data_IF_137761732363
#
_entry.id   IF_137761732363
#
_cell.length_a   1.000
_cell.length_b   1.000
_cell.length_c   1.000
_cell.angle_alpha   90.00
_cell.angle_beta   90.00
_cell.angle_gamma   90.00
#
_symmetry.space_group_name_H-M   'P 1'
#
loop_
_entity.id
_entity.type
_entity.pdbx_description
1 polymer ?
#
# COMPACT_ATOMS: atom_id res chain seq x y z
N UNK A 1 -5.69 -41.16 57.13
CA UNK A 1 -5.15 -41.09 56.08
C UNK A 1 -6.13 -40.21 54.70
N UNK A 2 -5.99 -38.98 55.07
CA UNK A 2 -7.09 -38.17 54.26
C UNK A 2 -6.36 -37.63 52.43
N UNK A 3 -7.16 -38.79 51.92
CA UNK A 3 -7.13 -38.35 50.17
C UNK A 3 -6.98 -36.80 50.01
N UNK A 4 -6.23 -36.52 49.58
CA UNK A 4 -6.23 -35.27 48.82
C UNK A 4 -7.08 -34.75 47.04
N UNK A 5 -8.16 -34.47 47.10
CA UNK A 5 -8.29 -34.73 45.55
C UNK A 5 -7.80 -33.31 45.05
N UNK A 6 -6.88 -33.49 44.08
CA UNK A 6 -6.45 -32.41 43.57
C UNK A 6 -7.60 -32.26 42.06
N UNK A 7 -8.15 -31.32 41.68
CA UNK A 7 -9.04 -30.73 40.98
C UNK A 7 -8.63 -29.52 40.04
N UNK A 8 -7.99 -30.78 38.85
CA UNK A 8 -7.11 -30.04 37.78
C UNK A 8 -8.38 -29.32 36.85
N UNK A 9 -8.40 -27.81 36.99
CA UNK A 9 -9.53 -26.86 36.47
C UNK A 9 -8.63 -26.50 34.52
N UNK A 10 -8.92 -27.55 33.24
CA UNK A 10 -8.68 -27.27 32.52
C UNK A 10 -9.51 -25.77 31.75
N UNK A 11 -8.60 -25.03 32.11
CA UNK A 11 -8.75 -23.36 31.29
C UNK A 11 -8.95 -23.65 29.63
N UNK A 12 -10.02 -23.51 29.20
CA UNK A 12 -9.89 -23.99 27.88
C UNK A 12 -9.90 -22.37 27.31
N UNK A 13 -8.92 -21.71 27.19
CA UNK A 13 -8.82 -20.76 26.28
C UNK A 13 -9.46 -20.89 24.92
N UNK A 14 -10.61 -20.80 24.58
CA UNK A 14 -11.31 -20.12 23.70
C UNK A 14 -10.32 -19.36 22.67
N UNK A 15 -9.20 -19.38 21.74
CA UNK A 15 -8.73 -18.73 20.97
C UNK A 15 -9.98 -17.77 20.04
N UNK A 16 -10.12 -16.69 20.40
CA UNK A 16 -11.54 -16.18 19.79
C UNK A 16 -11.03 -15.74 18.49
N UNK A 17 -10.26 -15.91 17.62
CA UNK A 17 -9.80 -15.24 16.23
C UNK A 17 -10.59 -13.87 16.40
N UNK A 18 -9.57 -12.97 16.10
CA UNK A 18 -10.39 -11.56 16.09
C UNK A 18 -10.18 -11.66 14.55
N UNK A 19 -11.97 -11.85 14.29
CA UNK A 19 -12.86 -11.75 13.12
C UNK A 19 -12.55 -10.20 12.24
N UNK A 20 -11.56 -9.77 11.88
CA UNK A 20 -11.01 -8.75 10.99
C UNK A 20 -12.76 -7.92 10.51
N UNK A 21 -13.03 -7.19 11.19
CA UNK A 21 -13.99 -6.28 10.75
C UNK A 21 -14.13 -6.21 9.26
N UNK A 22 -14.45 -6.93 8.49
CA UNK A 22 -14.41 -6.13 6.59
C UNK A 22 -15.92 -5.64 6.63
N UNK A 23 -15.49 -4.36 6.59
CA UNK A 23 -16.47 -3.84 5.82
C UNK A 23 -16.57 -3.36 4.25
N UNK A 24 -17.52 -3.62 3.64
CA UNK A 24 -17.50 -4.03 2.34
C UNK A 24 -17.63 -2.62 1.94
N UNK A 25 -16.64 -1.20 2.14
CA UNK A 25 -16.44 -0.09 1.46
C UNK A 25 -14.86 -0.27 1.13
N UNK A 26 -14.68 0.64 0.62
CA UNK A 26 -12.98 0.74 -0.47
C UNK A 26 -12.70 2.21 -0.16
N UNK A 27 -11.37 2.49 -0.47
CA UNK A 27 -10.96 4.16 -0.19
C UNK A 27 -9.98 3.82 -1.57
N UNK A 28 -10.18 4.75 -2.46
CA UNK A 28 -9.52 4.85 -3.62
C UNK A 28 -8.88 5.71 -3.95
N UNK A 29 -7.32 5.92 -3.42
CA UNK A 29 -6.18 7.11 -3.58
C UNK A 29 -6.06 7.07 -5.51
N UNK A 30 -6.54 8.27 -5.69
CA UNK A 30 -5.66 8.15 -7.69
C UNK A 30 -5.04 9.79 -7.25
N UNK A 31 -3.40 9.68 -7.77
CA UNK A 31 -2.93 10.67 -8.63
C UNK A 31 -2.53 10.87 -9.57
N UNK A 32 -2.01 11.80 -10.34
CA UNK A 32 -1.20 11.92 -10.84
C UNK A 32 -0.02 13.22 -10.72
N UNK A 33 1.21 13.07 -10.84
CA UNK A 33 2.18 13.65 -10.53
C UNK A 33 3.02 13.80 -11.55
N UNK A 34 3.07 15.09 -11.97
CA UNK A 34 3.83 16.14 -12.76
C UNK A 34 5.31 16.82 -12.40
N UNK A 35 6.21 17.09 -13.62
CA UNK A 35 7.19 17.51 -13.05
C UNK A 35 8.31 16.67 -11.86
N UNK A 36 7.73 16.14 -12.37
CA UNK A 36 8.72 14.76 -10.80
C UNK A 36 10.41 14.83 -11.79
N UNK A 37 11.02 14.65 -10.37
CA UNK A 37 12.34 14.14 -10.45
C UNK A 37 12.68 13.41 -12.22
N UNK A 38 13.27 13.16 -12.74
CA UNK A 38 13.84 12.51 -14.26
C UNK A 38 14.87 11.55 -13.14
N UNK A 39 15.71 12.10 -12.83
CA UNK A 39 16.60 10.79 -11.82
C UNK A 39 15.26 9.95 -11.04
N UNK A 40 14.72 10.23 -10.45
CA UNK A 40 13.74 9.10 -9.35
C UNK A 40 12.72 8.68 -10.61
N UNK A 41 12.39 8.83 -12.03
CA UNK A 41 11.71 8.00 -12.61
C UNK A 41 12.53 7.53 -13.43
N UNK A 42 13.56 7.63 -13.62
CA UNK A 42 14.42 6.09 -14.14
C UNK A 42 15.26 5.80 -13.01
N UNK A 43 15.26 5.51 -11.69
CA UNK A 43 15.72 4.61 -11.01
C UNK A 43 14.17 3.73 -10.72
N UNK A 44 14.05 2.65 -11.08
CA UNK A 44 13.32 1.81 -11.02
C UNK A 44 13.59 1.14 -9.99
N UNK A 45 14.43 0.61 -9.52
CA UNK A 45 14.59 0.02 -8.30
C UNK A 45 14.63 0.96 -6.87
N UNK A 46 14.71 2.44 -7.09
CA UNK A 46 13.90 2.90 -6.02
C UNK A 46 12.51 3.41 -6.00
N UNK A 47 12.02 3.06 -7.22
CA UNK A 47 10.66 3.55 -7.40
C UNK A 47 10.10 2.31 -7.26
N UNK A 48 10.60 1.32 -6.94
CA UNK A 48 9.74 -0.07 -6.63
C UNK A 48 10.12 -0.09 -5.19
N UNK A 49 11.28 0.59 -4.69
CA UNK A 49 11.28 0.35 -2.78
C UNK A 49 10.52 1.63 -2.16
N UNK A 50 10.15 2.83 -3.06
CA UNK A 50 9.39 4.00 -2.50
C UNK A 50 7.69 3.71 -2.64
N UNK A 51 7.47 2.62 -3.46
CA UNK A 51 5.80 2.00 -3.45
C UNK A 51 5.62 1.31 -2.35
N UNK A 52 6.50 0.29 -2.42
CA UNK A 52 6.49 -0.96 -1.39
C UNK A 52 6.34 -0.06 -0.05
N UNK A 53 7.45 0.95 -0.12
CA UNK A 53 7.61 1.62 1.52
C UNK A 53 6.36 2.56 1.53
N UNK A 54 6.05 2.92 0.95
CA UNK A 54 4.69 4.20 0.70
C UNK A 54 3.29 3.28 0.98
N UNK A 55 3.47 1.89 0.32
CA UNK A 55 2.12 1.10 1.29
C UNK A 55 2.20 0.20 2.28
N UNK A 56 3.31 -0.36 3.14
CA UNK A 56 3.12 -0.21 4.21
C UNK A 56 3.26 1.12 4.61
N UNK A 57 3.90 1.95 5.11
CA UNK A 57 3.61 3.35 5.61
C UNK A 57 1.91 3.50 5.82
N UNK A 58 1.36 3.22 4.83
CA UNK A 58 0.12 3.30 4.60
C UNK A 58 -0.82 2.41 5.84
N UNK A 59 0.31 1.63 5.85
CA UNK A 59 -0.61 0.63 7.39
C UNK A 59 -1.15 -0.63 6.25
N UNK A 60 -0.98 -0.66 5.01
CA UNK A 60 -1.60 -2.02 4.27
C UNK A 60 -0.41 -3.17 3.96
N UNK A 61 -0.87 -4.07 3.78
CA UNK A 61 0.29 -5.56 4.10
C UNK A 61 0.44 -5.86 2.67
N UNK A 62 1.75 -5.68 2.51
CA UNK A 62 2.41 -6.15 1.40
C UNK A 62 2.78 -7.34 1.09
N UNK A 63 1.74 -8.25 -0.02
CA UNK A 63 1.58 -9.78 -0.22
C UNK A 63 2.69 -9.95 -1.45
N UNK A 64 3.02 -9.81 -2.72
CA UNK A 64 3.24 -9.60 -3.94
C UNK A 64 3.19 -8.09 -4.83
N UNK A 65 4.17 -8.53 -5.45
CA UNK A 65 4.30 -7.30 -6.90
C UNK A 65 4.79 -7.89 -7.83
N UNK A 66 4.28 -7.39 -9.14
CA UNK A 66 4.46 -7.71 -10.37
C UNK A 66 5.24 -6.37 -11.19
N UNK A 67 6.00 -6.08 -12.01
CA UNK A 67 6.81 -5.01 -12.77
C UNK A 67 6.97 -5.42 -13.90
N UNK A 68 6.80 -4.00 -14.69
CA UNK A 68 7.47 -4.49 -16.41
C UNK A 68 8.56 -2.41 -17.24
N UNK A 69 9.40 -3.02 -16.77
CA UNK A 69 10.25 -2.30 -17.91
C UNK A 69 9.70 -1.59 -19.47
N UNK A 70 9.83 -0.66 -19.76
CA UNK A 70 9.39 -0.39 -21.25
C UNK A 70 10.77 0.33 -21.76
N UNK A 71 10.59 0.19 -23.32
CA UNK A 71 11.60 1.04 -24.07
C UNK A 71 11.50 2.61 -23.95
N UNK A 72 12.40 2.88 -23.66
CA UNK A 72 12.56 4.78 -23.42
C UNK A 72 12.23 5.07 -21.75
N UNK A 73 12.65 3.79 -21.05
CA UNK A 73 12.27 4.21 -19.43
C UNK A 73 11.56 4.21 -18.62
N UNK A 74 10.12 4.08 -19.62
CA UNK A 74 9.00 3.79 -18.93
C UNK A 74 8.96 2.75 -18.24
N UNK A 75 8.31 2.88 -16.57
CA UNK A 75 7.80 1.46 -15.51
C UNK A 75 6.51 1.06 -15.12
N UNK A 76 5.69 0.47 -15.22
CA UNK A 76 4.79 0.03 -14.35
C UNK A 76 5.16 -0.91 -13.28
N UNK A 77 4.86 -0.66 -12.23
CA UNK A 77 4.50 -2.02 -10.92
C UNK A 77 3.35 -1.85 -10.18
N UNK A 78 2.76 -3.22 -10.31
CA UNK A 78 1.34 -3.77 -9.24
C UNK A 78 1.92 -4.30 -8.20
N UNK A 79 1.30 -3.72 -7.12
CA UNK A 79 1.31 -4.06 -6.30
C UNK A 79 -0.28 -5.01 -5.56
N UNK A 80 0.03 -6.08 -5.06
CA UNK A 80 -1.13 -7.03 -4.43
C UNK A 80 -0.64 -6.62 -2.71
N UNK A 81 -2.03 -5.98 -2.55
CA UNK A 81 -1.68 -6.04 -0.99
C UNK A 81 -2.81 -6.44 -0.12
N UNK A 82 -2.79 -7.61 1.28
CA UNK A 82 -3.79 -7.53 1.93
C UNK A 82 -5.08 -7.13 1.99
N UNK A 83 -5.13 -6.04 1.82
CA UNK A 83 -6.36 -4.65 1.47
C UNK A 83 -7.12 -4.43 0.22
N UNK A 84 -6.08 -5.05 -0.65
CA UNK A 84 -6.43 -4.73 -2.15
C UNK A 84 -5.35 -4.58 -3.34
N UNK A 85 -5.14 -3.58 -3.41
CA UNK A 85 -3.93 -2.92 -4.81
C UNK A 85 -3.03 -1.88 -4.52
N UNK A 86 -2.18 -1.57 -5.05
CA UNK A 86 -1.22 -0.46 -5.82
C UNK A 86 -0.97 -0.56 -6.87
N UNK A 87 -0.81 0.55 -7.67
CA UNK A 87 0.11 0.74 -8.92
C UNK A 87 0.64 2.05 -9.14
N UNK A 88 1.33 1.96 -9.82
CA UNK A 88 2.50 3.22 -10.56
C UNK A 88 2.93 2.70 -12.29
N UNK A 89 2.47 4.06 -12.72
CA UNK A 89 3.23 3.73 -14.20
C UNK A 89 3.60 5.48 -14.36
N UNK A 90 5.12 5.24 -14.98
CA UNK A 90 6.03 6.24 -14.95
C UNK A 90 6.39 6.81 -16.52
N UNK A 91 6.61 8.03 -16.90
CA UNK A 91 6.20 8.45 -18.40
C UNK A 91 7.62 9.64 -18.23
N UNK A 92 8.73 9.12 -18.24
CA UNK A 92 10.54 9.95 -17.60
C UNK A 92 9.87 10.93 -19.05
N UNK A 93 9.62 10.80 -20.21
CA UNK A 93 9.76 11.86 -21.38
C UNK A 93 8.70 12.74 -20.93
N UNK A 94 7.59 12.60 -20.11
CA UNK A 94 6.58 13.88 -19.51
C UNK A 94 6.78 14.43 -18.15
N UNK A 95 8.17 13.87 -17.67
CA UNK A 95 8.54 14.39 -16.01
C UNK A 95 7.08 13.49 -15.61
N UNK A 96 6.46 12.51 -15.64
CA UNK A 96 5.15 12.23 -14.85
C UNK A 96 4.99 11.09 -14.65
N UNK A 97 3.85 10.71 -13.62
CA UNK A 97 3.53 9.25 -13.31
C UNK A 97 2.38 9.45 -12.73
N UNK A 98 1.39 8.70 -13.13
CA UNK A 98 0.37 7.96 -12.18
C UNK A 98 0.05 7.28 -11.81
N UNK A 99 -0.45 7.37 -10.20
CA UNK A 99 -0.49 6.04 -9.29
C UNK A 99 -1.84 6.01 -8.37
N UNK A 100 -1.90 4.73 -8.10
CA UNK A 100 -3.71 4.20 -7.66
C UNK A 100 -3.10 3.56 -6.15
N UNK A 101 -3.50 3.41 -4.75
CA UNK A 101 -3.85 3.07 -4.01
C UNK A 101 -5.34 2.76 -3.66
N UNK A 102 -5.83 1.41 -4.22
CA UNK A 102 -7.05 0.89 -3.32
C UNK A 102 -6.75 0.30 -2.34
N UNK A 103 -7.95 0.27 -1.11
CA UNK A 103 -7.53 -0.08 -0.08
C UNK A 103 -9.32 -0.42 0.77
N UNK A 104 -9.34 -1.11 1.22
CA UNK A 104 -10.65 -1.87 1.85
C UNK A 104 -10.36 -1.49 3.67
N UNK A 105 -9.46 -1.37 4.02
CA UNK A 105 -8.57 -1.01 5.69
C UNK A 105 -9.09 0.07 5.87
N UNK A 106 -9.86 0.09 7.09
CA UNK A 106 -10.34 1.20 7.64
C UNK A 106 -8.96 2.13 8.17
N UNK A 107 -7.49 1.55 8.48
CA UNK A 107 -6.57 1.95 8.96
C UNK A 107 -5.94 2.28 8.27
N UNK A 108 -5.98 2.28 6.76
CA UNK A 108 -5.05 2.06 5.75
C UNK A 108 -5.23 3.92 5.33
N UNK A 109 -3.87 4.65 5.72
CA UNK A 109 -3.44 5.98 5.41
C UNK A 109 -3.15 6.43 4.06
N UNK A 110 -4.04 7.01 3.41
CA UNK A 110 -3.65 7.43 1.80
C UNK A 110 -2.78 8.90 1.97
N UNK A 111 -2.58 9.49 2.67
CA UNK A 111 -2.04 10.54 3.36
C UNK A 111 -0.54 10.08 3.23
N UNK A 112 0.18 8.92 4.65
CA UNK A 112 0.93 8.73 4.74
C UNK A 112 1.84 7.93 3.47
N UNK A 113 0.72 6.73 2.65
CA UNK A 113 1.68 6.38 1.42
C UNK A 113 1.68 8.19 0.54
N UNK A 114 1.23 8.92 -0.01
CA UNK A 114 1.47 10.06 -0.94
C UNK A 114 2.90 10.98 -0.35
N UNK A 115 2.80 10.93 0.86
CA UNK A 115 4.27 11.50 1.61
C UNK A 115 5.50 10.79 1.28
N UNK A 116 5.45 9.62 1.14
CA UNK A 116 6.47 8.89 0.48
C UNK A 116 6.99 9.11 -0.75
N UNK A 117 5.79 8.21 -1.84
CA UNK A 117 5.74 9.29 -2.67
C UNK A 117 6.41 10.78 -3.38
N UNK A 118 5.78 11.80 -2.85
CA UNK A 118 6.21 13.21 -3.20
C UNK A 118 7.77 13.27 -2.43
N UNK A 119 8.16 12.90 -1.37
CA UNK A 119 9.72 13.10 -1.31
C UNK A 119 10.20 12.32 -2.17
N UNK A 120 10.23 10.89 -2.76
CA UNK A 120 10.57 10.25 -3.31
C UNK A 120 10.68 10.90 -5.24
N UNK A 121 9.68 11.30 -5.46
CA UNK A 121 9.46 11.68 -6.43
C UNK A 121 9.86 13.27 -6.73
N UNK A 122 9.45 14.05 -5.56
CA UNK A 122 9.50 15.69 -5.81
C UNK A 122 8.42 16.11 -7.12
N UNK A 123 7.54 15.86 -7.56
CA UNK A 123 7.05 16.63 -8.41
C UNK A 123 6.70 17.94 -8.09
N UNK A 124 6.61 18.97 -8.96
CA UNK A 124 6.29 20.30 -9.53
C UNK A 124 4.64 20.56 -8.98
N UNK A 125 3.75 19.31 -9.39
CA UNK A 125 2.33 19.67 -9.44
C UNK A 125 1.96 18.45 -8.83
N UNK A 126 0.92 18.21 -8.33
CA UNK A 126 0.12 16.71 -7.79
C UNK A 126 -1.50 17.17 -7.76
N UNK A 127 -1.92 16.60 -9.03
CA UNK A 127 -3.84 15.60 -9.05
C UNK A 127 -4.04 14.85 -8.33
N UNK A 128 -4.48 14.62 -6.88
CA UNK A 128 -5.19 14.39 -6.01
C UNK A 128 -6.23 13.88 -6.00
N UNK A 129 -6.84 12.50 -5.98
CA UNK A 129 -8.54 12.21 -5.66
C UNK A 129 -8.05 11.38 -4.40
N UNK A 130 -9.48 11.45 -3.85
CA UNK A 130 -9.58 10.07 -2.90
C UNK A 130 -11.44 10.28 -2.81
N UNK A 131 -11.08 8.87 -3.36
CA UNK A 131 -12.78 8.14 -3.87
C UNK A 131 -13.02 7.23 -2.95
N UNK A 132 -14.21 7.74 -2.20
CA UNK A 132 -15.21 6.17 -1.73
C UNK A 132 -16.30 5.20 -2.36
N UNK A 133 -15.88 4.21 -2.20
CA UNK A 133 -16.62 3.09 -3.19
C UNK A 133 -16.97 2.06 -2.29
N UNK A 134 -18.96 1.84 -2.38
CA UNK A 134 -19.49 1.63 -1.62
C UNK A 134 -20.35 0.37 -2.44
#
# INVERSE_FOLDING_TARGET
MKQLFFLIVFFLGTLVGEECDYAFQGKHFIASYYGCSQEALLDKKGLQQAMLNASRNSGAGVLNHVDQHFEGGGYTLAILLSESHASIHTYPEHYACFVDLFTCGEHCSHEAFNEVLVNFLKPADAHIRSIERN
#
